data_IF_074093765480
#
_entry.id   IF_074093765480
#
_cell.length_a   1.000
_cell.length_b   1.000
_cell.length_c   1.000
_cell.angle_alpha   90.00
_cell.angle_beta   90.00
_cell.angle_gamma   90.00
#
_symmetry.space_group_name_H-M   'P 1'
#
loop_
_entity.id
_entity.type
_entity.pdbx_description
1 polymer ?
#
# COMPACT_ATOMS: atom_id res chain seq x y z
N UNK A 1 -20.10 -1.56 10.98
CA UNK A 1 -19.19 -1.03 10.55
C UNK A 1 -18.60 -2.09 9.32
N UNK A 2 -18.90 -1.79 7.98
CA UNK A 2 -18.62 -2.43 6.81
C UNK A 2 -16.74 -2.23 6.21
N UNK A 3 -16.29 -3.27 6.07
CA UNK A 3 -14.50 -3.51 5.58
C UNK A 3 -14.63 -3.01 4.22
N UNK A 4 -13.83 -2.36 4.06
CA UNK A 4 -13.04 -2.16 2.47
C UNK A 4 -13.15 -3.17 1.90
N UNK A 5 -13.52 -3.26 0.71
CA UNK A 5 -13.40 -4.41 -0.09
C UNK A 5 -12.63 -4.16 -1.56
N UNK A 6 -11.51 -4.87 -1.86
CA UNK A 6 -11.06 -4.61 -3.54
C UNK A 6 -11.71 -5.97 -4.68
N UNK A 7 -12.41 -5.97 -5.11
CA UNK A 7 -13.14 -6.90 -6.43
C UNK A 7 -12.04 -7.30 -7.23
N UNK A 8 -11.55 -8.25 -7.56
CA UNK A 8 -10.41 -8.49 -8.16
C UNK A 8 -11.41 -8.95 -9.95
N UNK A 9 -10.85 -8.80 -11.06
CA UNK A 9 -11.68 -8.99 -12.31
C UNK A 9 -11.70 -10.69 -12.21
N UNK A 10 -11.47 -11.44 -11.77
CA UNK A 10 -11.80 -12.84 -11.29
C UNK A 10 -12.89 -13.20 -10.23
N UNK A 11 -13.32 -12.44 -9.26
CA UNK A 11 -14.09 -12.51 -8.76
C UNK A 11 -13.35 -12.72 -7.41
N UNK A 12 -12.59 -12.50 -7.41
CA UNK A 12 -11.84 -12.71 -5.40
C UNK A 12 -11.59 -11.40 -4.85
N UNK A 13 -12.03 -11.15 -3.73
CA UNK A 13 -12.05 -10.44 -3.03
C UNK A 13 -10.92 -10.10 -2.15
N UNK A 14 -10.71 -8.71 -1.79
CA UNK A 14 -8.91 -8.59 -1.18
C UNK A 14 -9.43 -7.54 -0.03
N UNK A 15 -9.21 -7.71 0.80
CA UNK A 15 -9.50 -6.39 1.99
C UNK A 15 -7.62 -5.63 2.53
N UNK A 16 -8.20 -4.53 1.48
CA UNK A 16 -6.97 -3.79 2.11
C UNK A 16 -6.65 -3.60 3.39
N UNK A 17 -7.52 -3.76 4.33
CA UNK A 17 -6.82 -3.15 5.51
C UNK A 17 -6.01 -4.35 5.95
N UNK A 18 -5.84 -5.86 5.30
CA UNK A 18 -4.94 -6.88 5.93
C UNK A 18 -3.96 -6.71 4.94
N UNK A 19 -4.00 -6.11 4.01
CA UNK A 19 -2.48 -5.55 3.10
C UNK A 19 -1.74 -4.88 4.23
N UNK A 20 -3.10 -3.77 4.72
CA UNK A 20 -1.92 -2.56 5.30
C UNK A 20 -0.96 -3.10 6.60
N UNK A 21 -2.22 -3.94 6.97
CA UNK A 21 -1.23 -4.57 8.56
C UNK A 21 -0.17 -5.33 8.16
N UNK A 22 0.27 -6.59 7.05
CA UNK A 22 1.14 -7.01 6.99
C UNK A 22 2.26 -5.69 6.28
N UNK A 23 1.83 -4.60 5.64
CA UNK A 23 2.68 -3.67 5.41
C UNK A 23 2.62 -2.79 6.90
N UNK A 24 2.90 -2.41 7.85
CA UNK A 24 2.83 -2.03 8.79
C UNK A 24 4.02 -2.73 9.97
N UNK A 25 4.14 -3.99 9.49
CA UNK A 25 5.52 -4.55 10.15
C UNK A 25 6.58 -4.49 9.79
N UNK A 26 6.56 -3.36 8.92
CA UNK A 26 7.81 -3.27 8.27
C UNK A 26 8.59 -2.11 8.44
N UNK A 27 9.94 -2.16 8.96
CA UNK A 27 10.27 -1.37 9.78
C UNK A 27 10.63 0.63 8.37
N UNK A 28 10.58 0.07 7.55
CA UNK A 28 10.94 1.02 6.47
C UNK A 28 9.44 1.62 5.92
N UNK A 29 8.42 1.46 6.03
CA UNK A 29 7.15 2.11 6.20
C UNK A 29 6.57 2.78 7.50
N UNK A 30 6.38 3.81 7.15
CA UNK A 30 5.74 4.60 8.51
C UNK A 30 4.04 4.59 8.33
N UNK A 31 3.75 4.65 6.86
CA UNK A 31 2.23 4.08 6.49
C UNK A 31 1.72 3.90 4.97
N UNK A 32 0.66 3.20 4.72
CA UNK A 32 0.15 2.95 4.13
C UNK A 32 -1.47 2.61 3.61
N UNK A 33 -2.14 2.80 2.21
CA UNK A 33 -2.83 2.70 2.01
C UNK A 33 -2.98 1.53 0.52
N UNK A 34 -3.87 1.07 0.79
CA UNK A 34 -3.94 -0.55 -0.28
C UNK A 34 -5.18 0.20 -1.40
N UNK A 35 -5.61 0.40 -2.42
CA UNK A 35 -6.75 0.87 -3.04
C UNK A 35 -6.46 -0.31 -4.36
N UNK A 36 -7.43 -0.49 -5.06
CA UNK A 36 -7.83 -1.60 -6.24
C UNK A 36 -7.63 0.17 -7.18
N UNK A 37 -6.98 -0.14 -8.34
CA UNK A 37 -7.00 0.79 -9.53
C UNK A 37 -7.40 -0.23 -10.95
N UNK A 38 -8.61 0.57 -11.45
CA UNK A 38 -8.33 -0.19 -12.86
C UNK A 38 -7.41 -0.03 -13.89
N UNK A 39 -6.93 -1.28 -14.57
CA UNK A 39 -6.08 -0.20 -15.93
C UNK A 39 -6.49 -1.20 -16.96
N UNK A 40 -6.69 -1.17 -17.62
CA UNK A 40 -7.03 -1.71 -18.62
C UNK A 40 -8.02 -2.64 -19.03
N UNK A 41 -9.05 -2.14 -17.96
CA UNK A 41 -10.26 -3.41 -17.81
C UNK A 41 -9.66 -4.21 -16.54
N UNK A 42 -8.63 -4.19 -15.79
CA UNK A 42 -8.57 -5.40 -15.04
C UNK A 42 -7.84 -3.74 -13.54
N UNK A 43 -8.71 -4.96 -12.76
CA UNK A 43 -8.48 -4.04 -11.16
C UNK A 43 -7.24 -4.83 -10.69
N UNK A 44 -6.33 -3.55 -10.24
CA UNK A 44 -4.97 -3.91 -9.79
C UNK A 44 -4.82 -3.65 -8.27
N UNK A 45 -4.38 -4.12 -7.59
CA UNK A 45 -4.29 -3.77 -6.05
C UNK A 45 -2.66 -2.81 -5.88
N UNK A 46 -3.35 -1.60 -5.51
CA UNK A 46 -1.98 -0.62 -5.68
C UNK A 46 -1.76 -0.50 -4.05
N UNK A 47 -0.44 -0.49 -3.90
CA UNK A 47 0.19 0.03 -2.70
C UNK A 47 0.39 1.76 -2.79
N UNK A 48 0.12 2.50 -1.52
CA UNK A 48 0.79 3.60 -1.68
C UNK A 48 1.24 3.97 -0.21
N UNK A 49 2.56 3.88 -0.50
CA UNK A 49 3.00 3.85 0.78
C UNK A 49 3.94 5.18 1.11
N UNK A 50 3.58 5.48 2.51
CA UNK A 50 4.90 6.91 3.21
C UNK A 50 6.15 6.67 3.64
N UNK A 51 6.92 6.25 3.11
CA UNK A 51 8.06 5.71 3.64
C UNK A 51 8.62 7.14 5.27
N UNK A 52 9.24 5.68 5.79
CA UNK A 52 9.69 6.53 7.37
C UNK A 52 11.30 7.57 6.79
N UNK A 53 10.97 8.21 6.25
CA UNK A 53 12.31 9.02 5.98
C UNK A 53 12.84 9.39 7.33
N UNK A 54 12.81 9.41 8.26
CA UNK A 54 14.12 9.15 9.25
C UNK A 54 14.55 7.95 9.21
N UNK A 55 14.48 6.88 8.52
CA UNK A 55 14.99 5.37 8.74
C UNK A 55 16.00 5.85 6.97
N UNK A 56 15.72 7.18 6.37
CA UNK A 56 16.13 7.12 5.30
C UNK A 56 17.18 8.17 4.88
N UNK A 57 17.38 8.85 6.00
CA UNK A 57 18.39 10.06 5.69
C UNK A 57 19.46 9.80 5.22
N UNK A 58 19.74 10.87 3.92
CA UNK A 58 20.51 10.65 3.72
C UNK A 58 20.81 9.75 2.27
N UNK A 59 19.43 9.34 1.70
CA UNK A 59 19.57 8.25 0.78
C UNK A 59 18.43 8.90 -0.29
N UNK A 60 18.78 8.98 -1.84
CA UNK A 60 17.86 9.56 -2.40
C UNK A 60 16.89 9.25 -2.81
N UNK A 61 15.82 9.79 -3.29
CA UNK A 61 14.52 9.16 -3.80
C UNK A 61 14.50 7.48 -4.19
N UNK A 62 15.10 7.77 -5.85
CA UNK A 62 15.44 6.43 -5.97
C UNK A 62 15.72 5.40 -5.28
N UNK A 63 16.51 5.35 -4.39
CA UNK A 63 17.11 4.43 -3.11
C UNK A 63 16.15 4.21 -2.11
N UNK A 64 15.12 5.21 -1.66
CA UNK A 64 14.06 5.09 -1.15
C UNK A 64 12.77 4.31 -1.53
N UNK A 65 12.37 4.61 -2.82
CA UNK A 65 11.49 3.78 -3.88
C UNK A 65 12.18 2.29 -3.83
N UNK A 66 13.45 1.75 -4.36
CA UNK A 66 13.24 0.53 -4.36
C UNK A 66 13.29 0.01 -3.24
N UNK A 67 13.90 0.55 -1.93
CA UNK A 67 13.63 -0.06 -0.51
C UNK A 67 12.00 -0.45 -0.41
N UNK A 68 11.60 0.54 -0.90
CA UNK A 68 9.72 0.45 -0.58
C UNK A 68 9.20 -0.72 -1.09
N UNK A 69 9.35 -0.77 -2.31
CA UNK A 69 9.65 -2.02 -3.12
C UNK A 69 10.09 -3.18 -3.18
N UNK A 70 10.79 -3.22 -2.64
CA UNK A 70 11.32 -4.67 -2.27
C UNK A 70 10.57 -4.77 -0.51
N UNK A 71 10.53 -3.99 -0.16
CA UNK A 71 9.58 -4.71 1.16
C UNK A 71 8.35 -4.68 1.56
N UNK A 72 7.51 -4.40 0.08
CA UNK A 72 6.24 -4.94 -0.62
C UNK A 72 5.98 -6.03 -1.35
N UNK A 73 7.33 -6.61 -1.85
CA UNK A 73 7.52 -7.88 -2.29
C UNK A 73 7.76 -8.66 -1.36
N UNK A 74 8.79 -8.34 -0.08
CA UNK A 74 8.75 -9.17 1.33
C UNK A 74 7.25 -9.70 1.62
N UNK A 75 6.23 -9.05 1.55
CA UNK A 75 5.15 -8.97 2.00
C UNK A 75 4.20 -9.78 0.78
N UNK A 76 4.53 -9.67 -0.38
CA UNK A 76 3.80 -10.27 -1.18
C UNK A 76 4.28 -11.69 -1.53
N UNK A 77 5.82 -11.73 -1.04
CA UNK A 77 6.31 -13.71 -1.07
C UNK A 77 5.02 -14.13 0.05
N UNK A 78 4.69 -13.39 1.22
CA UNK A 78 4.13 -14.64 2.18
C UNK A 78 2.50 -14.61 1.26
N UNK A 79 2.10 -13.65 0.62
CA UNK A 79 0.13 -13.79 0.10
C UNK A 79 0.41 -14.93 -0.78
N UNK A 80 -0.90 -14.77 -1.15
CA UNK A 80 -1.76 -15.82 -2.33
C UNK A 80 -1.36 -14.61 -3.75
N UNK A 81 -1.11 -15.54 -4.90
CA UNK A 81 -0.29 -14.73 -5.96
C UNK A 81 -1.94 -13.53 -6.32
N UNK A 82 -3.34 -14.34 -6.34
CA UNK A 82 -4.26 -13.29 -6.50
C UNK A 82 -3.94 -11.75 -5.56
N UNK A 83 -3.42 -11.81 -4.37
CA UNK A 83 -3.51 -10.87 -3.08
C UNK A 83 -2.66 -9.99 -3.58
N UNK A 84 -1.30 -10.05 -4.56
CA UNK A 84 -0.29 -9.61 -4.96
C UNK A 84 -0.53 -7.89 -5.25
N UNK A 85 0.58 -7.25 -4.33
CA UNK A 85 0.25 -5.60 -4.77
C UNK A 85 1.32 -5.41 -5.68
N UNK A 86 0.72 -5.37 -7.23
CA UNK A 86 1.24 -5.13 -8.35
C UNK A 86 1.77 -4.01 -8.86
N UNK A 87 1.23 -2.82 -8.16
CA UNK A 87 2.01 -1.30 -8.21
C UNK A 87 1.88 -1.01 -6.75
N UNK A 88 3.15 -0.24 -7.10
CA UNK A 88 3.82 0.51 -5.66
C UNK A 88 3.69 1.90 -6.15
N UNK A 89 3.52 3.07 -4.91
CA UNK A 89 3.66 4.30 -5.54
C UNK A 89 4.03 4.66 -3.96
N UNK A 90 5.39 5.43 -4.13
CA UNK A 90 5.66 6.61 -3.02
C UNK A 90 5.55 7.84 -2.62
N UNK A 91 5.01 7.67 -1.27
CA UNK A 91 4.17 9.02 -1.09
C UNK A 91 5.19 9.90 -0.54
N UNK A 92 5.49 11.08 -1.09
CA UNK A 92 6.13 11.95 0.27
C UNK A 92 5.53 12.64 1.31
N UNK A 93 4.72 12.94 1.52
CA UNK A 93 3.61 13.44 1.98
C UNK A 93 3.05 12.33 2.93
N UNK A 94 2.56 12.74 4.36
CA UNK A 94 2.16 12.06 4.92
C UNK A 94 0.22 12.15 4.62
N UNK A 95 -0.29 11.15 5.03
CA UNK A 95 -1.54 10.56 4.21
C UNK A 95 -2.65 11.54 5.27
N UNK A 96 -3.87 12.14 4.65
CA UNK A 96 -4.56 12.69 5.27
C UNK A 96 -5.40 11.96 6.20
N UNK A 97 -5.03 12.73 7.58
CA UNK A 97 -6.67 11.85 8.41
C UNK A 97 -7.27 12.79 9.01
N UNK A 98 -8.41 11.53 9.74
CA UNK A 98 -9.67 12.49 10.63
C UNK A 98 -8.97 12.45 11.71
N UNK A 99 -10.40 13.05 12.51
CA UNK A 99 -9.87 13.59 13.71
C UNK A 99 -9.30 12.42 14.49
N UNK A 100 -10.11 11.25 14.14
CA UNK A 100 -9.88 9.76 14.92
C UNK A 100 -8.55 9.08 14.35
N UNK A 101 -7.45 10.05 13.88
CA UNK A 101 -6.27 9.50 13.33
C UNK A 101 -6.39 8.59 12.06
N UNK A 102 -7.74 8.19 11.78
CA UNK A 102 -8.15 7.14 10.37
C UNK A 102 -7.39 7.77 8.95
N UNK A 103 -6.93 7.15 8.13
CA UNK A 103 -6.66 8.12 6.60
C UNK A 103 -7.92 8.08 6.16
N UNK A 104 -7.60 9.26 5.41
CA UNK A 104 -8.96 9.24 4.45
C UNK A 104 -8.93 8.83 3.16
N UNK A 105 -9.03 7.27 3.15
CA UNK A 105 -9.56 6.59 2.17
C UNK A 105 -9.49 6.93 0.48
N UNK A 106 -10.80 7.59 1.27
CA UNK A 106 -11.40 8.08 -0.18
C UNK A 106 -11.04 9.53 -0.84
N UNK A 107 -9.97 10.05 -0.18
CA UNK A 107 -8.86 11.05 -1.44
C UNK A 107 -7.91 10.29 -2.05
N UNK A 108 -7.42 9.25 -1.94
CA UNK A 108 -6.55 8.77 -2.79
C UNK A 108 -7.21 7.25 -3.57
N UNK A 109 -8.21 7.35 -4.00
CA UNK A 109 -8.64 6.63 -4.91
C UNK A 109 -8.51 6.46 -6.59
#
# INVERSE_FOLDING_TARGET
RKKNVIILSNGKNVFPEELEEHLSHDPRIAESVIIGREQNGETIITALVHPDYEKFEGKSDDEIAAEIKEAVNDVNRTLPSFKHMTAVEVMKDEFEKTTSKKIKRYLYK
#
